data_IF_531455483231
#
_entry.id   IF_531455483231
#
_cell.length_a   1.000
_cell.length_b   1.000
_cell.length_c   1.000
_cell.angle_alpha   90.00
_cell.angle_beta   90.00
_cell.angle_gamma   90.00
#
_symmetry.space_group_name_H-M   'P 1'
#
loop_
_entity.id
_entity.type
_entity.pdbx_description
1 polymer ?
#
# COMPACT_ATOMS: atom_id res chain seq x y z
N UNK A 1 -9.89 8.95 -3.28
CA UNK A 1 -9.39 8.37 -4.63
C UNK A 1 -9.01 7.19 -3.57
N UNK A 2 -9.23 6.29 -4.16
CA UNK A 2 -8.55 4.75 -3.76
C UNK A 2 -8.15 4.55 -4.64
N UNK A 3 -6.50 4.51 -3.64
CA UNK A 3 -4.86 3.88 -4.55
C UNK A 3 -4.92 2.34 -3.94
N UNK A 4 -4.03 1.99 -5.18
CA UNK A 4 -3.58 0.76 -5.48
C UNK A 4 -3.28 0.30 -4.15
N UNK A 5 -2.14 1.02 -3.67
CA UNK A 5 -1.45 0.70 -2.30
C UNK A 5 -2.40 0.46 -1.02
N UNK A 6 -3.81 1.20 -1.33
CA UNK A 6 -4.35 0.86 -0.13
C UNK A 6 -5.53 -0.39 -0.14
N UNK A 7 -5.80 -0.19 -1.55
CA UNK A 7 -6.22 -1.81 -1.39
C UNK A 7 -5.49 -2.86 -1.04
N UNK A 8 -4.06 -2.76 -1.61
CA UNK A 8 -3.50 -4.14 -1.09
C UNK A 8 -3.16 -4.37 0.26
N UNK A 9 -2.65 -3.16 1.25
CA UNK A 9 -3.11 -3.31 2.30
C UNK A 9 -3.97 -2.90 3.46
N UNK A 10 -5.16 -3.19 2.99
CA UNK A 10 -6.99 -3.11 3.50
C UNK A 10 -7.19 -4.38 2.69
N UNK A 11 -6.59 -5.29 1.57
CA UNK A 11 -7.07 -6.64 1.35
C UNK A 11 -6.65 -7.75 2.18
N UNK A 12 -7.25 -9.02 2.69
CA UNK A 12 -7.21 -10.15 3.45
C UNK A 12 -6.14 -10.69 2.84
N UNK A 13 -4.89 -11.25 3.33
CA UNK A 13 -3.64 -11.58 3.06
C UNK A 13 -3.97 -13.27 2.34
N UNK A 14 -3.83 -13.51 1.05
CA UNK A 14 -4.41 -14.68 0.53
C UNK A 14 -3.52 -15.83 1.66
N UNK A 15 -4.43 -17.26 1.39
CA UNK A 15 -3.48 -18.01 2.13
C UNK A 15 -2.41 -18.98 1.51
N UNK A 16 -1.11 -19.07 2.32
CA UNK A 16 0.05 -18.76 1.64
C UNK A 16 1.03 -17.78 1.79
N UNK A 17 0.68 -16.71 1.47
CA UNK A 17 1.07 -15.47 1.82
C UNK A 17 1.34 -15.14 3.33
N UNK A 18 3.24 -14.66 3.55
CA UNK A 18 3.11 -14.92 4.89
C UNK A 18 2.22 -12.54 4.89
N UNK A 19 1.57 -12.67 6.49
CA UNK A 19 1.53 -11.28 6.65
C UNK A 19 2.08 -10.30 6.89
N UNK A 20 3.31 -9.96 5.79
CA UNK A 20 4.00 -8.62 6.19
C UNK A 20 4.36 -8.03 4.78
N UNK A 21 4.70 -6.72 5.22
CA UNK A 21 4.42 -5.52 4.13
C UNK A 21 5.26 -6.47 2.48
N UNK A 22 6.45 -6.96 2.91
CA UNK A 22 6.97 -7.55 1.55
C UNK A 22 6.32 -8.44 0.95
N UNK A 23 5.63 -9.28 1.45
CA UNK A 23 4.90 -10.62 0.91
C UNK A 23 3.64 -9.57 0.32
N UNK A 24 2.70 -8.89 1.36
CA UNK A 24 1.92 -8.26 0.06
C UNK A 24 2.34 -6.89 -0.73
N UNK A 25 3.47 -6.60 -1.02
CA UNK A 25 4.08 -5.56 -1.62
C UNK A 25 4.57 -6.78 -3.19
N UNK A 26 4.73 -7.79 -2.62
CA UNK A 26 5.67 -8.70 -4.07
C UNK A 26 4.56 -9.10 -4.57
N UNK A 27 3.49 -9.56 -4.05
CA UNK A 27 1.79 -9.72 -4.47
C UNK A 27 1.07 -8.96 -5.30
N UNK A 28 1.30 -7.61 -4.49
CA UNK A 28 0.53 -6.55 -5.17
C UNK A 28 1.23 -5.84 -6.33
N UNK A 29 2.32 -6.27 -6.76
CA UNK A 29 3.29 -6.09 -7.78
C UNK A 29 4.00 -4.37 -6.87
N UNK A 30 3.87 -3.64 -6.01
CA UNK A 30 4.24 -2.52 -5.02
C UNK A 30 5.23 -2.39 -4.45
N UNK A 31 6.08 -1.42 -4.66
CA UNK A 31 7.21 -1.19 -3.51
C UNK A 31 7.13 -1.62 -1.88
N UNK A 32 7.83 -2.63 -1.49
CA UNK A 32 7.43 -2.58 0.25
C UNK A 32 7.60 -1.11 0.86
N UNK A 33 8.31 -0.61 0.94
CA UNK A 33 8.57 1.11 1.53
C UNK A 33 7.21 1.93 1.11
N UNK A 34 6.56 1.68 0.20
CA UNK A 34 5.51 2.39 -0.08
C UNK A 34 3.98 2.07 0.46
N UNK A 35 4.10 0.63 1.01
CA UNK A 35 2.70 -0.33 1.61
C UNK A 35 3.27 0.57 2.85
N UNK A 36 4.40 0.37 3.73
CA UNK A 36 5.16 0.57 4.68
C UNK A 36 4.61 2.12 5.11
N UNK A 37 5.27 3.27 4.44
CA UNK A 37 4.62 4.89 4.28
C UNK A 37 2.94 4.79 4.46
N UNK A 38 2.41 3.80 3.55
CA UNK A 38 0.92 4.01 3.45
C UNK A 38 0.21 3.42 5.10
N UNK A 39 0.88 2.51 5.64
CA UNK A 39 0.55 1.58 7.07
C UNK A 39 0.65 2.76 7.80
N UNK A 40 1.79 3.80 7.93
CA UNK A 40 2.16 5.00 8.39
C UNK A 40 1.15 6.39 9.27
N UNK A 41 -0.20 5.86 7.66
CA UNK A 41 -0.83 7.07 7.51
C UNK A 41 -0.58 8.09 6.53
N UNK A 42 0.49 8.09 5.94
CA UNK A 42 1.55 8.97 5.06
C UNK A 42 0.48 8.87 3.46
N UNK A 43 0.42 10.09 2.87
CA UNK A 43 -0.60 10.33 1.84
C UNK A 43 0.29 9.88 1.01
N UNK A 44 -0.39 9.15 -0.37
CA UNK A 44 0.37 8.85 -1.29
C UNK A 44 0.86 9.90 -2.06
N UNK A 45 1.82 9.89 -3.05
CA UNK A 45 2.27 11.27 -3.84
C UNK A 45 1.20 11.59 -4.36
N UNK A 46 0.56 10.89 -5.25
CA UNK A 46 -0.81 11.40 -6.23
C UNK A 46 -1.64 11.75 -4.76
N UNK A 47 -1.91 11.66 -3.63
CA UNK A 47 -3.13 12.41 -3.10
C UNK A 47 -2.42 13.74 -1.99
N UNK A 48 -1.03 13.57 -2.23
CA UNK A 48 -0.09 14.70 -1.53
C UNK A 48 -0.32 16.09 -2.76
N UNK A 49 -0.17 15.70 -4.11
CA UNK A 49 -0.48 16.39 -5.34
C UNK A 49 -1.43 17.21 -5.62
N UNK A 50 -2.60 16.11 -5.07
CA UNK A 50 -3.93 16.83 -5.03
C UNK A 50 -4.34 17.96 -4.07
N UNK A 51 -3.74 17.28 -2.69
CA UNK A 51 -3.45 18.09 -1.66
C UNK A 51 -2.97 19.75 -1.32
N UNK A 52 -2.32 19.81 -2.57
CA UNK A 52 -1.54 21.24 -2.50
C UNK A 52 -1.61 21.83 -3.81
N UNK A 53 -3.20 21.62 -4.45
CA UNK A 53 -3.82 22.38 -5.50
C UNK A 53 -4.71 23.25 -5.02
#
# INVERSE_FOLDING_TARGET
MFDKESLILAQDVPPGISNSYRARADHGGVAASTLNHRALGRPSRKAKAQSQQ
#
